data_IF_137570904424
#
_entry.id   IF_137570904424
#
_cell.length_a   1.000
_cell.length_b   1.000
_cell.length_c   1.000
_cell.angle_alpha   90.00
_cell.angle_beta   90.00
_cell.angle_gamma   90.00
#
_symmetry.space_group_name_H-M   'P 1'
#
loop_
_entity.id
_entity.type
_entity.pdbx_description
1 polymer ?
#
# COMPACT_ATOMS: atom_id res chain seq x y z
N UNK A 1 -23.17 -31.98 64.46
CA UNK A 1 -22.86 -32.11 65.46
C UNK A 1 -21.27 -32.72 65.79
N UNK A 2 -20.21 -32.19 66.14
CA UNK A 2 -18.62 -32.51 66.64
C UNK A 2 -18.73 -33.48 67.45
N UNK A 3 -18.17 -34.43 67.29
CA UNK A 3 -18.09 -35.92 68.03
C UNK A 3 -17.09 -35.49 68.96
N UNK A 4 -17.01 -35.54 70.39
CA UNK A 4 -15.59 -34.69 71.58
C UNK A 4 -14.83 -36.45 71.82
N UNK A 5 -13.91 -36.37 71.95
CA UNK A 5 -12.95 -37.49 72.36
C UNK A 5 -13.22 -37.26 73.78
N UNK A 6 -13.19 -39.06 74.25
CA UNK A 6 -13.74 -39.45 75.67
C UNK A 6 -12.45 -39.57 76.18
N UNK A 7 -11.12 -39.83 75.91
CA UNK A 7 -10.02 -39.50 76.36
C UNK A 7 -8.82 -38.63 75.38
N UNK A 8 -7.54 -38.57 76.45
CA UNK A 8 -6.72 -37.99 75.70
C UNK A 8 -5.89 -38.90 74.43
N UNK A 9 -6.04 -38.79 73.03
CA UNK A 9 -5.05 -39.64 72.45
C UNK A 9 -4.75 -38.97 70.98
N UNK A 10 -3.66 -39.32 70.13
CA UNK A 10 -3.43 -38.55 69.13
C UNK A 10 -3.95 -39.83 67.91
N UNK A 11 -4.45 -39.19 66.91
CA UNK A 11 -5.17 -39.37 66.36
C UNK A 11 -4.91 -39.15 64.45
N UNK A 12 -4.53 -40.30 63.38
CA UNK A 12 -3.96 -39.81 62.24
C UNK A 12 -5.61 -38.63 61.23
N UNK A 13 -5.54 -37.61 60.89
CA UNK A 13 -6.00 -36.60 60.02
C UNK A 13 -5.67 -36.67 58.85
N UNK A 14 -6.60 -35.96 57.98
CA UNK A 14 -6.71 -35.23 56.47
C UNK A 14 -6.52 -33.34 57.20
N UNK A 15 -5.53 -32.60 56.80
CA UNK A 15 -5.83 -31.56 57.10
C UNK A 15 -6.01 -31.18 55.79
N UNK A 16 -6.93 -29.50 56.74
CA UNK A 16 -7.75 -29.65 55.53
C UNK A 16 -7.11 -27.93 55.09
N UNK A 17 -7.85 -27.23 53.82
CA UNK A 17 -7.59 -25.11 53.65
C UNK A 17 -8.72 -25.00 54.24
N UNK A 18 -9.32 -24.11 54.50
CA UNK A 18 -10.40 -23.00 55.18
C UNK A 18 -11.55 -23.70 54.08
N UNK A 19 -11.54 -24.02 52.77
CA UNK A 19 -12.33 -24.25 51.98
C UNK A 19 -12.49 -25.92 51.78
N UNK A 20 -11.88 -26.51 52.36
CA UNK A 20 -12.10 -27.96 52.66
C UNK A 20 -11.26 -28.56 51.39
N UNK A 21 -10.29 -27.95 51.11
CA UNK A 21 -9.23 -28.84 50.23
C UNK A 21 -8.38 -29.34 51.24
N UNK A 22 -8.31 -30.93 50.98
CA UNK A 22 -6.75 -31.52 51.44
C UNK A 22 -5.51 -30.88 51.17
N UNK A 23 -4.65 -30.72 52.37
CA UNK A 23 -3.21 -30.56 52.24
C UNK A 23 -2.42 -31.50 52.46
N UNK A 24 -2.62 -31.78 53.51
CA UNK A 24 -1.82 -33.03 54.08
C UNK A 24 -2.51 -33.99 54.66
N UNK A 25 -1.70 -35.43 54.94
CA UNK A 25 -1.75 -36.19 55.99
C UNK A 25 -0.94 -36.25 57.39
N UNK A 26 -1.74 -36.25 58.60
CA UNK A 26 -0.89 -35.86 59.71
C UNK A 26 -1.43 -36.44 61.18
N UNK A 27 -0.45 -36.53 62.40
CA UNK A 27 -1.34 -36.74 63.42
C UNK A 27 -1.75 -35.61 64.15
N UNK A 28 -2.70 -35.69 64.46
CA UNK A 28 -2.95 -34.46 65.84
C UNK A 28 -3.05 -35.24 66.90
N UNK A 29 -3.15 -34.35 68.31
CA UNK A 29 -3.50 -34.60 69.37
C UNK A 29 -4.53 -33.69 70.03
N UNK A 30 -5.65 -34.59 70.34
CA UNK A 30 -6.76 -34.31 71.04
C UNK A 30 -7.16 -34.64 72.43
N UNK A 31 -7.48 -34.11 73.25
CA UNK A 31 -7.66 -34.04 74.54
C UNK A 31 -8.96 -34.55 74.48
N UNK A 32 -8.92 -35.23 76.10
CA UNK A 32 -10.16 -35.94 76.32
C UNK A 32 -11.20 -34.62 76.45
N UNK A 33 -12.61 -34.55 76.15
CA UNK A 33 -13.66 -34.00 75.90
C UNK A 33 -13.70 -32.51 74.98
N UNK A 34 -12.85 -32.89 74.11
CA UNK A 34 -12.66 -31.68 72.98
C UNK A 34 -13.20 -32.12 71.78
N UNK A 35 -13.22 -31.51 70.55
CA UNK A 35 -13.56 -32.04 69.18
C UNK A 35 -12.34 -31.78 68.41
N UNK A 36 -12.28 -32.49 67.48
CA UNK A 36 -11.04 -31.78 66.41
C UNK A 36 -11.23 -30.73 66.00
N UNK A 37 -10.40 -29.73 65.29
CA UNK A 37 -10.78 -28.33 64.69
C UNK A 37 -11.36 -28.72 63.44
N UNK A 38 -12.27 -27.64 62.42
CA UNK A 38 -13.21 -27.58 61.54
C UNK A 38 -11.93 -27.96 60.13
N UNK A 39 -10.66 -27.73 60.54
CA UNK A 39 -9.68 -27.84 59.58
C UNK A 39 -9.02 -29.36 59.78
N UNK A 40 -9.86 -29.92 60.19
CA UNK A 40 -9.09 -31.62 60.49
C UNK A 40 -10.01 -32.84 59.81
N UNK A 41 -10.13 -33.75 59.20
CA UNK A 41 -10.86 -34.85 59.34
C UNK A 41 -10.28 -36.13 59.74
N UNK A 42 -11.14 -37.12 60.26
CA UNK A 42 -10.44 -38.18 60.38
C UNK A 42 -10.90 -38.97 59.01
N UNK A 43 -11.78 -38.54 58.28
CA UNK A 43 -11.76 -39.43 56.80
C UNK A 43 -10.47 -39.19 56.03
N UNK A 44 -9.38 -40.17 56.25
CA UNK A 44 -8.61 -40.09 55.85
C UNK A 44 -8.60 -39.99 53.88
N UNK A 45 -8.09 -39.06 53.17
CA UNK A 45 -7.80 -39.02 52.29
C UNK A 45 -6.27 -39.27 51.75
N UNK A 46 -6.08 -40.07 50.48
CA UNK A 46 -4.91 -39.88 49.93
C UNK A 46 -4.95 -39.93 48.30
N UNK A 47 -4.54 -39.02 48.35
CA UNK A 47 -4.44 -39.07 46.62
C UNK A 47 -4.05 -40.31 45.56
N UNK A 48 -4.54 -40.93 44.87
CA UNK A 48 -4.52 -41.22 43.53
C UNK A 48 -2.85 -41.65 43.03
N UNK A 49 -1.89 -40.30 42.87
CA UNK A 49 -1.04 -40.15 42.25
C UNK A 49 -0.75 -38.57 42.80
N UNK A 50 0.67 -38.26 42.48
CA UNK A 50 0.71 -36.88 42.95
C UNK A 50 0.47 -35.64 41.46
N UNK A 51 -0.19 -34.91 42.58
CA UNK A 51 -0.94 -33.73 42.10
C UNK A 51 -2.32 -34.06 41.38
N UNK A 52 -3.16 -35.06 42.38
CA UNK A 52 -4.31 -35.29 42.67
C UNK A 52 -5.01 -34.64 44.12
N UNK A 53 -6.18 -34.25 44.21
CA UNK A 53 -6.53 -33.37 45.39
C UNK A 53 -8.26 -33.93 44.89
N UNK A 54 -8.84 -33.16 46.49
CA UNK A 54 -10.18 -33.55 46.16
C UNK A 54 -10.51 -32.60 47.63
N UNK A 55 -12.02 -31.92 47.49
CA UNK A 55 -12.66 -31.08 48.95
C UNK A 55 -13.50 -31.82 49.50
N UNK A 56 -12.88 -31.38 51.03
CA UNK A 56 -13.77 -32.15 51.58
C UNK A 56 -15.67 -31.51 52.09
N UNK A 57 -16.64 -32.10 51.97
CA UNK A 57 -17.49 -31.29 52.18
C UNK A 57 -17.92 -31.80 53.96
N UNK A 58 -18.03 -30.87 54.74
CA UNK A 58 -17.69 -30.82 55.91
C UNK A 58 -19.46 -31.38 56.63
N UNK A 59 -20.22 -31.17 55.42
CA UNK A 59 -22.06 -31.15 56.31
C UNK A 59 -22.29 -32.62 55.80
N UNK A 60 -22.01 -33.29 54.48
CA UNK A 60 -22.34 -34.30 53.98
C UNK A 60 -21.24 -35.07 54.79
N UNK A 61 -19.71 -34.67 54.98
CA UNK A 61 -18.34 -35.35 55.40
C UNK A 61 -17.88 -36.70 54.66
N UNK A 62 -18.03 -36.11 53.40
CA UNK A 62 -17.32 -37.08 52.53
C UNK A 62 -16.68 -36.07 51.63
N UNK A 63 -15.56 -36.68 51.44
CA UNK A 63 -14.68 -36.66 49.84
C UNK A 63 -15.73 -36.41 48.81
N UNK A 64 -15.10 -35.13 47.92
CA UNK A 64 -15.51 -34.86 46.28
C UNK A 64 -15.15 -36.25 45.49
N UNK A 65 -15.52 -36.23 44.45
CA UNK A 65 -14.30 -36.80 43.59
C UNK A 65 -13.46 -36.78 43.59
N UNK A 66 -12.41 -37.19 43.03
CA UNK A 66 -11.03 -36.75 42.94
C UNK A 66 -10.58 -36.24 42.01
N UNK A 67 -9.43 -35.21 42.17
CA UNK A 67 -9.66 -33.91 40.29
C UNK A 67 -7.75 -33.97 40.79
N UNK A 68 -7.29 -33.51 39.33
CA UNK A 68 -6.55 -32.70 39.43
C UNK A 68 -6.47 -31.27 40.14
N UNK A 69 -5.64 -31.40 40.43
CA UNK A 69 -4.64 -30.38 41.23
C UNK A 69 -4.41 -29.29 39.97
N UNK A 70 -4.90 -27.89 39.86
CA UNK A 70 -5.04 -27.42 38.47
C UNK A 70 -3.92 -25.67 39.45
N UNK A 71 -4.00 -26.00 40.80
CA UNK A 71 -3.42 -24.22 41.56
C UNK A 71 -2.06 -24.61 40.91
N UNK A 72 -1.15 -24.92 40.71
CA UNK A 72 0.09 -24.35 39.92
C UNK A 72 0.18 -24.65 38.66
N UNK A 73 -0.39 -25.21 37.89
CA UNK A 73 -0.65 -25.20 36.72
C UNK A 73 -0.20 -24.20 35.91
N UNK A 74 0.92 -24.24 35.09
CA UNK A 74 1.15 -22.67 34.09
C UNK A 74 0.29 -22.47 33.00
N UNK A 75 -0.10 -21.39 32.87
CA UNK A 75 -0.22 -20.51 31.00
C UNK A 75 0.26 -19.56 30.82
N UNK A 76 -0.01 -19.24 29.89
CA UNK A 76 0.77 -18.02 29.23
C UNK A 76 -0.26 -16.88 28.49
N UNK A 77 -0.15 -15.72 28.73
CA UNK A 77 -0.50 -14.62 27.38
C UNK A 77 -0.08 -14.45 26.14
N UNK A 78 -0.26 -14.17 25.44
CA UNK A 78 0.02 -13.65 23.92
C UNK A 78 0.99 -13.06 24.24
N UNK A 79 1.76 -12.61 24.82
CA UNK A 79 3.31 -11.81 24.84
C UNK A 79 4.12 -12.87 25.90
N UNK A 80 3.83 -14.24 26.32
CA UNK A 80 4.81 -14.95 27.17
C UNK A 80 4.61 -14.87 28.35
N UNK A 81 3.80 -14.01 28.75
CA UNK A 81 3.75 -13.65 30.73
C UNK A 81 3.24 -14.92 31.46
N UNK A 82 4.07 -15.35 32.35
CA UNK A 82 3.88 -16.79 33.15
C UNK A 82 2.27 -15.76 34.03
N UNK A 83 1.52 -17.35 34.23
CA UNK A 83 0.60 -17.13 34.95
C UNK A 83 0.27 -18.78 35.86
N UNK A 84 -0.18 -18.80 36.99
CA UNK A 84 -0.94 -20.01 37.46
C UNK A 84 -2.41 -19.84 37.90
N UNK A 85 -3.02 -21.10 37.51
CA UNK A 85 -4.50 -20.86 37.74
C UNK A 85 -5.12 -20.42 39.39
N UNK A 86 -3.81 -21.00 40.53
CA UNK A 86 -4.45 -20.34 41.51
C UNK A 86 -5.24 -20.97 42.59
N UNK A 87 -6.42 -22.39 41.80
CA UNK A 87 -7.38 -22.63 42.58
C UNK A 87 -7.05 -24.10 42.03
N UNK A 88 -7.49 -25.27 43.03
CA UNK A 88 -7.58 -26.78 43.01
C UNK A 88 -8.18 -26.78 41.75
N UNK A 89 -9.68 -26.73 41.73
CA UNK A 89 -10.54 -26.85 41.05
C UNK A 89 -10.93 -25.69 39.75
N UNK A 90 -10.03 -24.71 39.31
CA UNK A 90 -9.79 -23.91 38.77
C UNK A 90 -10.02 -24.34 37.15
N UNK A 91 -10.58 -23.59 36.10
CA UNK A 91 -10.26 -23.97 35.17
C UNK A 91 -9.11 -22.64 34.08
N UNK A 92 -8.74 -22.94 32.93
CA UNK A 92 -8.06 -22.24 32.33
C UNK A 92 -8.62 -21.37 31.95
N UNK A 93 -8.50 -20.21 31.75
CA UNK A 93 -9.14 -18.75 31.41
C UNK A 93 -9.04 -18.70 29.89
N UNK A 94 -10.21 -17.93 29.66
CA UNK A 94 -10.15 -17.63 28.32
C UNK A 94 -9.00 -17.22 27.26
N UNK A 95 -8.36 -17.83 26.28
CA UNK A 95 -7.38 -17.14 26.25
C UNK A 95 -5.83 -17.59 26.37
N UNK A 96 -5.81 -18.51 27.54
CA UNK A 96 -4.89 -19.47 27.77
C UNK A 96 -4.19 -19.74 27.09
N UNK A 97 -2.75 -19.52 26.78
CA UNK A 97 -2.10 -20.29 25.98
C UNK A 97 -1.03 -21.61 27.12
N UNK A 98 -1.22 -22.79 26.65
CA UNK A 98 -0.64 -23.61 27.71
C UNK A 98 0.94 -23.96 26.95
N UNK A 99 0.93 -23.84 26.01
CA UNK A 99 2.38 -24.29 25.34
C UNK A 99 3.59 -22.78 26.13
N UNK A 100 4.25 -23.88 26.73
CA UNK A 100 5.89 -22.62 27.21
C UNK A 100 6.18 -21.58 26.29
N UNK A 101 6.23 -20.33 25.91
CA UNK A 101 7.01 -20.24 24.52
C UNK A 101 8.55 -20.62 24.67
N UNK A 102 8.95 -20.63 23.87
CA UNK A 102 10.45 -20.74 23.21
C UNK A 102 11.57 -20.13 24.18
N UNK A 103 12.76 -20.36 24.47
CA UNK A 103 13.67 -20.00 24.56
C UNK A 103 14.10 -18.38 23.99
N UNK A 104 14.48 -17.35 24.37
CA UNK A 104 14.55 -16.17 24.16
C UNK A 104 15.45 -15.10 24.87
N UNK A 105 16.06 -14.15 24.36
CA UNK A 105 16.72 -13.14 25.27
C UNK A 105 16.17 -11.82 25.20
N UNK A 106 15.19 -11.78 26.72
CA UNK A 106 14.34 -10.79 26.87
C UNK A 106 15.00 -8.92 27.16
N UNK A 107 16.20 -9.27 27.00
CA UNK A 107 16.98 -7.56 26.72
C UNK A 107 17.03 -7.27 25.42
N UNK A 108 17.07 -8.48 24.17
CA UNK A 108 17.28 -8.25 22.97
C UNK A 108 15.75 -8.33 21.76
N UNK A 109 15.05 -9.19 23.18
CA UNK A 109 13.99 -10.14 22.00
C UNK A 109 12.48 -10.03 22.95
N UNK A 110 11.83 -10.09 22.03
CA UNK A 110 10.10 -11.02 22.38
C UNK A 110 9.26 -11.55 21.86
N UNK A 111 8.52 -12.46 22.58
CA UNK A 111 8.12 -13.31 21.92
C UNK A 111 6.07 -13.01 22.05
N UNK A 112 5.48 -13.41 20.76
CA UNK A 112 4.43 -13.43 20.75
C UNK A 112 3.48 -14.40 20.32
N UNK A 113 2.76 -15.16 20.82
CA UNK A 113 1.37 -15.80 19.89
C UNK A 113 0.49 -15.78 19.08
N UNK A 114 0.61 -15.90 18.18
CA UNK A 114 0.21 -15.87 17.06
C UNK A 114 -0.18 -17.30 16.50
N UNK A 115 -1.71 -17.54 15.66
CA UNK A 115 -2.23 -18.47 14.50
C UNK A 115 -1.46 -20.05 15.25
N UNK A 116 -1.71 -20.18 16.28
CA UNK A 116 -1.02 -21.42 17.17
C UNK A 116 0.20 -21.62 17.61
N UNK A 117 0.98 -20.49 16.99
CA UNK A 117 2.58 -20.37 17.35
C UNK A 117 2.53 -19.70 17.82
N UNK A 118 4.63 -19.72 18.98
CA UNK A 118 5.17 -18.64 19.20
C UNK A 118 6.24 -18.24 18.38
N UNK A 119 5.98 -17.40 17.95
CA UNK A 119 6.92 -15.79 17.47
C UNK A 119 8.15 -15.40 18.47
N UNK A 120 9.10 -15.26 17.84
CA UNK A 120 10.41 -15.10 18.61
C UNK A 120 10.74 -13.42 17.76
N UNK A 121 10.92 -12.41 17.95
CA UNK A 121 10.96 -10.78 17.52
C UNK A 121 12.07 -9.98 18.11
N UNK A 122 13.37 -10.00 17.14
CA UNK A 122 14.28 -8.67 17.80
C UNK A 122 14.02 -7.68 18.06
N UNK A 123 14.13 -6.96 19.23
CA UNK A 123 13.93 -5.48 19.87
C UNK A 123 14.67 -4.69 18.53
N UNK A 124 14.14 -4.17 17.73
CA UNK A 124 14.51 -3.07 16.27
C UNK A 124 13.99 -1.78 16.84
N UNK A 125 13.08 -1.56 17.72
CA UNK A 125 12.73 0.20 17.58
C UNK A 125 14.08 1.01 17.80
N UNK A 126 13.60 2.52 17.31
CA UNK A 126 14.09 3.27 16.73
C UNK A 126 14.48 3.22 15.54
N UNK A 127 14.73 1.95 14.78
CA UNK A 127 16.01 1.94 13.27
C UNK A 127 14.62 2.34 12.60
N UNK A 128 15.71 3.24 11.82
CA UNK A 128 14.94 3.42 10.46
C UNK A 128 14.97 2.30 9.00
N UNK A 129 13.63 2.25 8.12
CA UNK A 129 13.02 1.09 7.19
C UNK A 129 12.66 2.32 6.33
N UNK A 130 12.55 1.93 4.88
CA UNK A 130 12.02 3.01 3.96
C UNK A 130 11.87 1.87 2.62
N UNK A 131 9.99 2.47 2.69
CA UNK A 131 9.25 2.18 1.62
C UNK A 131 10.04 2.08 0.17
N UNK A 132 9.29 1.71 -1.07
CA UNK A 132 9.47 1.17 -2.48
C UNK A 132 10.08 2.92 -3.08
N UNK A 133 9.25 4.08 -2.58
CA UNK A 133 9.86 5.55 -2.89
C UNK A 133 10.95 6.26 -2.04
N UNK A 134 11.41 5.99 -1.24
CA UNK A 134 12.67 6.25 -0.31
C UNK A 134 11.56 7.18 0.71
N UNK A 135 10.74 7.27 1.19
CA UNK A 135 9.80 7.36 2.39
C UNK A 135 10.01 7.03 3.62
N UNK A 136 11.09 7.57 4.64
CA UNK A 136 11.41 6.75 5.76
C UNK A 136 10.91 6.61 6.71
N UNK A 137 10.60 5.26 7.81
CA UNK A 137 9.67 5.38 9.05
C UNK A 137 10.48 4.47 9.82
N UNK A 138 9.94 5.05 11.57
CA UNK A 138 10.79 4.26 12.17
C UNK A 138 10.14 3.25 12.88
N UNK A 139 10.86 1.89 13.24
CA UNK A 139 10.02 1.16 14.06
C UNK A 139 9.35 1.60 15.56
N UNK A 140 8.66 1.22 15.88
CA UNK A 140 7.95 1.37 17.23
C UNK A 140 7.10 0.49 17.64
N UNK A 141 6.99 -0.56 16.71
CA UNK A 141 6.86 -2.02 17.78
C UNK A 141 7.48 -2.78 17.66
N UNK A 142 7.22 -3.37 18.90
CA UNK A 142 8.41 -4.53 19.64
C UNK A 142 8.18 -5.47 18.90
N UNK A 143 7.29 -6.09 18.14
CA UNK A 143 6.70 -6.99 17.56
C UNK A 143 6.81 -7.08 16.12
N UNK A 144 8.00 -6.44 15.72
CA UNK A 144 7.84 -5.75 13.94
C UNK A 144 8.42 -6.90 13.33
N UNK A 145 7.97 -6.74 12.08
CA UNK A 145 8.08 -7.52 10.65
C UNK A 145 8.29 -7.05 9.76
N UNK A 146 9.11 -6.99 8.96
CA UNK A 146 9.33 -5.59 8.12
C UNK A 146 8.34 -5.75 7.25
N UNK A 147 7.45 -4.82 6.08
CA UNK A 147 6.23 -5.45 5.14
C UNK A 147 6.86 -5.66 3.87
N UNK A 148 5.77 -6.22 3.29
CA UNK A 148 6.71 -6.44 1.32
C UNK A 148 6.96 -4.98 0.67
N UNK A 149 8.10 -5.04 -0.01
CA UNK A 149 8.44 -3.92 -0.55
C UNK A 149 9.12 -2.60 0.52
N UNK A 150 9.62 -2.92 1.01
CA UNK A 150 10.76 -2.57 2.06
C UNK A 150 11.79 -2.83 2.13
N UNK A 151 12.70 -2.08 2.93
CA UNK A 151 13.96 -2.21 3.52
C UNK A 151 14.49 -1.41 4.35
N UNK A 152 15.73 -2.10 4.72
CA UNK A 152 16.75 -1.26 6.10
C UNK A 152 17.79 -0.83 5.14
N UNK A 153 18.15 -0.80 4.31
CA UNK A 153 18.96 -0.57 3.58
C UNK A 153 18.41 1.12 3.20
N UNK A 154 19.20 2.00 3.73
CA UNK A 154 19.07 3.61 3.03
C UNK A 154 19.13 3.53 1.42
N UNK A 155 18.27 4.51 1.10
CA UNK A 155 18.49 4.93 -0.55
C UNK A 155 19.46 5.80 -0.77
N UNK A 156 20.40 4.98 -1.52
CA UNK A 156 21.34 5.94 -2.20
C UNK A 156 21.12 7.32 -2.46
N UNK A 157 21.86 8.86 -2.96
CA UNK A 157 21.54 9.73 -3.27
C UNK A 157 21.51 10.05 -4.98
N UNK A 158 19.79 10.94 -5.36
CA UNK A 158 19.72 10.50 -6.46
C UNK A 158 20.64 11.48 -7.57
N UNK A 159 20.91 10.63 -9.10
CA UNK A 159 21.48 11.71 -9.78
C UNK A 159 20.87 12.74 -10.02
N UNK A 160 21.06 13.71 -10.53
CA UNK A 160 20.52 14.69 -11.55
C UNK A 160 19.43 14.07 -12.64
N UNK A 161 18.05 14.18 -12.77
CA UNK A 161 17.12 13.56 -13.85
C UNK A 161 16.96 12.60 -13.67
N UNK A 162 17.36 11.81 -11.61
CA UNK A 162 16.84 10.33 -11.90
C UNK A 162 16.38 10.27 -10.34
N UNK A 163 15.06 9.59 -10.22
CA UNK A 163 14.72 9.20 -8.97
C UNK A 163 15.32 7.76 -8.82
N UNK A 164 15.35 7.96 -7.41
CA UNK A 164 15.31 6.09 -6.68
C UNK A 164 14.03 5.53 -6.12
N UNK A 165 14.05 4.34 -6.68
CA UNK A 165 13.17 2.83 -6.37
C UNK A 165 13.75 2.12 -6.36
N UNK A 166 13.07 1.33 -5.00
CA UNK A 166 12.96 -0.14 -4.38
C UNK A 166 12.23 -1.11 -5.24
N UNK A 167 13.63 -1.69 -6.54
CA UNK A 167 12.95 -2.66 -7.33
C UNK A 167 13.25 -4.16 -7.12
N UNK A 168 12.58 -5.07 -6.99
CA UNK A 168 13.31 -6.64 -6.28
C UNK A 168 14.71 -6.22 -5.14
N UNK A 169 13.82 -5.71 -4.00
CA UNK A 169 14.59 -5.42 -3.35
C UNK A 169 16.20 -5.11 -3.18
N UNK A 170 16.44 -4.22 -4.46
CA UNK A 170 17.64 -3.65 -4.08
C UNK A 170 17.36 -2.06 -5.03
N UNK A 171 17.90 -1.16 -4.76
CA UNK A 171 17.90 0.61 -5.12
C UNK A 171 18.17 0.69 -6.45
N UNK A 172 17.24 1.29 -7.28
CA UNK A 172 17.68 1.61 -8.34
C UNK A 172 17.38 3.41 -8.79
N UNK A 173 18.35 3.82 -9.81
CA UNK A 173 17.84 4.71 -10.32
C UNK A 173 17.24 4.71 -11.65
N UNK A 174 16.33 5.57 -11.69
CA UNK A 174 15.52 5.65 -12.99
C UNK A 174 14.97 6.59 -12.97
N UNK A 175 15.25 6.83 -14.77
CA UNK A 175 15.17 8.46 -15.70
C UNK A 175 13.89 9.07 -14.90
N UNK A 176 13.93 10.24 -14.47
CA UNK A 176 12.65 11.16 -14.52
C UNK A 176 12.75 12.07 -15.48
N UNK A 177 11.65 11.29 -16.62
CA UNK A 177 11.27 12.17 -17.81
C UNK A 177 10.04 12.90 -17.60
N UNK A 178 9.53 12.87 -16.55
CA UNK A 178 8.29 13.40 -16.03
C UNK A 178 8.02 14.74 -16.30
N UNK A 179 6.68 15.23 -16.33
CA UNK A 179 6.32 16.27 -16.81
C UNK A 179 7.04 17.03 -18.06
N UNK A 180 7.99 16.53 -19.17
CA UNK A 180 8.64 16.76 -19.82
C UNK A 180 7.75 16.86 -21.14
N UNK A 181 7.40 17.65 -22.41
CA UNK A 181 6.76 17.48 -23.40
C UNK A 181 7.47 16.42 -24.79
N UNK A 182 7.46 15.56 -25.46
CA UNK A 182 7.94 14.59 -26.08
C UNK A 182 7.29 14.84 -27.86
N UNK A 183 8.11 14.79 -29.01
CA UNK A 183 7.65 14.69 -30.20
C UNK A 183 7.26 13.53 -30.72
N UNK A 184 6.47 13.05 -31.12
CA UNK A 184 6.57 11.54 -32.45
C UNK A 184 7.24 12.08 -33.31
N UNK A 185 8.56 11.15 -33.71
CA UNK A 185 9.52 11.59 -35.06
C UNK A 185 8.39 11.16 -35.98
N UNK A 186 7.60 10.37 -36.06
CA UNK A 186 6.43 9.96 -36.99
C UNK A 186 5.82 10.98 -37.44
N UNK A 187 5.32 11.90 -36.76
CA UNK A 187 4.57 12.95 -37.00
C UNK A 187 4.69 14.07 -36.21
N UNK A 188 5.30 15.24 -36.66
CA UNK A 188 5.80 16.71 -36.01
C UNK A 188 4.72 17.25 -35.69
N UNK A 189 3.64 16.86 -36.11
CA UNK A 189 2.45 18.10 -35.36
C UNK A 189 1.67 16.91 -33.85
N UNK A 190 2.41 15.63 -33.62
CA UNK A 190 2.04 15.24 -31.91
C UNK A 190 2.89 15.44 -31.03
N UNK A 191 2.34 15.54 -29.90
CA UNK A 191 3.52 15.54 -28.76
C UNK A 191 2.60 15.14 -27.23
N UNK A 192 3.30 14.83 -26.75
CA UNK A 192 2.60 13.85 -25.41
C UNK A 192 3.43 14.33 -24.22
N UNK A 193 3.15 14.73 -23.23
CA UNK A 193 3.56 14.81 -21.78
C UNK A 193 3.84 13.10 -21.07
N UNK A 194 5.18 13.44 -20.88
CA UNK A 194 5.89 12.03 -20.35
C UNK A 194 5.43 11.91 -18.49
N UNK A 195 4.34 11.08 -18.52
CA UNK A 195 3.52 10.72 -17.36
C UNK A 195 4.74 9.84 -15.97
N UNK A 196 4.71 8.43 -17.00
CA UNK A 196 5.47 7.39 -16.26
C UNK A 196 7.48 7.92 -15.94
N UNK A 197 7.71 7.38 -15.10
CA UNK A 197 9.48 6.97 -14.92
C UNK A 197 9.84 6.06 -15.51
N UNK A 198 10.82 6.55 -16.26
CA UNK A 198 11.82 5.88 -17.23
C UNK A 198 12.73 6.42 -18.74
N UNK A 199 13.07 6.02 -19.23
CA UNK A 199 13.40 6.30 -20.67
C UNK A 199 11.91 6.76 -21.58
N UNK A 200 12.23 7.99 -22.46
CA UNK A 200 11.13 7.90 -23.38
C UNK A 200 10.68 7.19 -24.47
N UNK A 201 9.03 6.81 -25.09
CA UNK A 201 8.75 6.10 -25.32
C UNK A 201 9.94 6.11 -26.88
N UNK A 202 9.75 4.98 -27.59
CA UNK A 202 10.68 4.42 -28.97
C UNK A 202 9.83 4.88 -29.72
N UNK A 203 10.56 5.97 -30.65
CA UNK A 203 9.75 6.53 -32.16
C UNK A 203 9.54 8.19 -31.48
N UNK A 204 9.66 8.71 -30.53
CA UNK A 204 10.05 10.00 -29.69
C UNK A 204 10.98 11.02 -29.62
N UNK A 205 11.10 11.86 -29.69
CA UNK A 205 12.47 12.50 -29.18
C UNK A 205 11.97 14.15 -28.11
N UNK A 206 13.36 14.89 -27.62
CA UNK A 206 12.59 15.68 -26.86
C UNK A 206 12.64 17.12 -27.48
N UNK A 207 13.73 16.71 -29.02
CA UNK A 207 13.49 18.01 -30.08
C UNK A 207 12.18 18.37 -30.28
N UNK A 208 12.09 19.81 -30.74
CA UNK A 208 10.60 20.30 -30.77
C UNK A 208 11.22 20.43 -32.44
N UNK A 209 9.78 20.33 -33.30
CA UNK A 209 9.73 20.58 -34.99
C UNK A 209 9.91 22.24 -34.95
N UNK A 210 10.31 22.34 -36.17
CA UNK A 210 10.44 23.52 -36.11
C UNK A 210 9.38 24.42 -36.97
N UNK A 211 8.48 23.64 -37.63
CA UNK A 211 7.97 23.61 -38.52
C UNK A 211 6.33 22.47 -38.22
N UNK A 212 5.58 22.52 -38.98
CA UNK A 212 4.41 21.84 -39.32
C UNK A 212 4.80 20.84 -40.57
N UNK A 213 5.96 20.93 -41.28
CA UNK A 213 6.32 20.59 -42.13
C UNK A 213 7.37 19.60 -42.03
N UNK A 214 8.37 19.63 -41.15
CA UNK A 214 9.10 18.54 -40.66
C UNK A 214 9.49 17.62 -40.28
N UNK A 215 10.16 16.80 -40.77
CA UNK A 215 10.61 15.03 -41.26
C UNK A 215 11.43 14.93 -40.29
N UNK A 216 11.61 13.62 -39.83
CA UNK A 216 12.73 13.16 -38.81
C UNK A 216 13.46 12.99 -39.71
N UNK A 217 14.52 13.00 -39.86
CA UNK A 217 15.72 12.25 -41.01
C UNK A 217 16.86 12.30 -40.08
N UNK A 218 18.15 11.30 -39.72
CA UNK A 218 19.24 10.97 -39.39
C UNK A 218 19.26 11.74 -38.06
N UNK A 219 18.58 11.89 -36.87
CA UNK A 219 18.10 11.49 -35.49
C UNK A 219 17.70 13.21 -35.80
N UNK A 220 17.70 14.20 -36.50
CA UNK A 220 16.93 15.62 -36.65
C UNK A 220 15.77 15.45 -37.52
N UNK A 221 15.15 17.15 -36.75
CA UNK A 221 13.57 17.68 -37.54
C UNK A 221 14.84 18.48 -38.93
N UNK A 222 14.17 17.79 -40.22
CA UNK A 222 14.60 18.50 -41.23
C UNK A 222 12.90 18.94 -41.90
N UNK A 223 12.92 20.39 -42.27
CA UNK A 223 11.45 21.45 -43.21
C UNK A 223 11.60 20.51 -44.32
N UNK A 224 10.68 19.85 -44.57
CA UNK A 224 10.26 18.99 -46.04
C UNK A 224 9.88 20.67 -46.75
N UNK A 225 10.71 21.03 -47.25
CA UNK A 225 10.88 22.60 -48.03
C UNK A 225 9.39 22.47 -49.30
N UNK A 226 9.14 21.35 -49.86
CA UNK A 226 8.16 20.99 -51.02
C UNK A 226 7.03 20.87 -50.09
N UNK A 227 6.47 19.94 -48.72
CA UNK A 227 5.11 19.72 -48.02
C UNK A 227 4.82 21.24 -47.64
N UNK A 228 5.89 21.93 -47.58
CA UNK A 228 5.85 23.74 -47.23
C UNK A 228 5.05 24.68 -48.65
N UNK A 229 5.92 24.34 -49.67
CA UNK A 229 5.89 25.27 -50.54
C UNK A 229 4.09 24.48 -51.44
N UNK A 230 3.93 23.90 -51.22
CA UNK A 230 2.63 22.82 -52.13
C UNK A 230 1.58 23.66 -50.74
N UNK A 231 1.61 23.86 -49.42
CA UNK A 231 0.80 24.33 -48.58
C UNK A 231 0.90 25.73 -48.83
N UNK A 232 1.75 26.38 -49.06
CA UNK A 232 1.44 27.83 -48.95
C UNK A 232 1.21 28.16 -50.44
N UNK A 233 1.34 27.50 -51.68
CA UNK A 233 1.04 27.75 -52.83
C UNK A 233 -0.83 27.54 -52.49
N UNK A 234 -1.21 26.39 -52.11
CA UNK A 234 -2.43 26.43 -52.00
C UNK A 234 -3.22 27.61 -51.25
N UNK A 235 -2.79 28.27 -50.45
CA UNK A 235 -3.62 28.92 -48.82
C UNK A 235 -3.68 29.80 -49.95
N UNK A 236 -2.56 30.53 -51.17
CA UNK A 236 -2.54 31.74 -51.86
C UNK A 236 -3.93 31.57 -53.30
N UNK A 237 -3.73 29.79 -53.56
CA UNK A 237 -4.79 29.68 -54.77
C UNK A 237 -6.11 29.88 -53.99
N UNK A 238 -6.64 29.18 -52.97
CA UNK A 238 -8.13 29.72 -52.30
C UNK A 238 -8.57 31.11 -51.90
N UNK A 239 -7.24 31.53 -51.69
CA UNK A 239 -7.59 32.54 -51.42
C UNK A 239 -7.61 33.67 -52.39
N UNK A 240 -7.05 33.80 -53.60
CA UNK A 240 -7.57 33.89 -54.92
C UNK A 240 -8.84 33.80 -55.97
N UNK A 241 -8.90 32.64 -55.40
CA UNK A 241 -10.24 31.89 -55.98
C UNK A 241 -11.37 32.66 -54.97
N UNK A 242 -11.57 32.77 -53.90
CA UNK A 242 -12.31 33.24 -53.16
C UNK A 242 -12.65 34.77 -53.66
N UNK A 243 -11.37 35.87 -53.75
CA UNK A 243 -11.40 37.09 -54.26
C UNK A 243 -11.87 37.41 -55.68
N UNK A 244 -11.41 36.61 -56.78
CA UNK A 244 -11.86 36.13 -57.88
C UNK A 244 -13.52 35.80 -57.78
N UNK A 245 -13.98 35.24 -57.20
CA UNK A 245 -15.50 35.11 -57.05
C UNK A 245 -16.28 36.02 -56.59
N UNK A 246 -15.66 36.87 -55.72
CA UNK A 246 -16.50 37.95 -54.85
C UNK A 246 -16.17 39.30 -56.11
N UNK A 247 -15.09 39.72 -56.36
CA UNK A 247 -14.88 40.94 -56.78
C UNK A 247 -15.03 40.56 -58.48
N UNK A 248 -14.47 39.52 -59.32
CA UNK A 248 -14.46 39.49 -60.61
C UNK A 248 -15.48 38.99 -61.32
N UNK A 249 -15.78 37.48 -60.50
CA UNK A 249 -16.83 36.89 -61.44
C UNK A 249 -18.59 37.64 -61.80
N UNK A 250 -18.96 38.66 -60.60
CA UNK A 250 -20.10 39.55 -61.29
C UNK A 250 -20.03 40.60 -62.02
N UNK A 251 -18.79 41.30 -62.36
CA UNK A 251 -18.82 42.01 -62.66
C UNK A 251 -18.50 41.74 -64.41
N UNK A 252 -17.81 40.15 -64.65
CA UNK A 252 -18.17 39.35 -65.76
C UNK A 252 -19.76 38.86 -66.57
N UNK A 253 -20.16 38.50 -65.15
CA UNK A 253 -21.42 38.29 -65.62
C UNK A 253 -22.37 39.03 -65.72
N UNK A 254 -21.94 40.45 -64.97
CA UNK A 254 -23.09 41.35 -65.48
C UNK A 254 -22.32 42.04 -67.10
N UNK A 255 -21.58 41.96 -67.06
CA UNK A 255 -21.00 42.22 -68.74
C UNK A 255 -21.54 41.54 -69.49
N UNK A 256 -21.44 40.33 -69.43
CA UNK A 256 -22.28 39.66 -70.58
C UNK A 256 -23.85 39.87 -70.48
N UNK A 257 -24.46 40.17 -69.68
CA UNK A 257 -25.37 40.41 -69.63
C UNK A 257 -25.47 41.80 -70.45
N UNK A 258 -24.97 42.87 -70.31
CA UNK A 258 -25.26 44.19 -70.79
C UNK A 258 -24.79 43.92 -72.46
N UNK A 259 -23.91 43.16 -72.67
CA UNK A 259 -23.57 42.29 -74.50
C UNK A 259 -24.75 42.19 -75.11
N UNK A 260 -25.66 40.92 -74.18
CA UNK A 260 -27.09 40.71 -74.30
C UNK A 260 -28.34 41.78 -74.86
N UNK A 261 -28.02 42.75 -74.10
CA UNK A 261 -28.68 44.17 -74.24
C UNK A 261 -28.69 45.00 -75.08
N UNK A 262 -27.39 44.77 -76.23
CA UNK A 262 -26.94 45.75 -77.05
C UNK A 262 -25.67 46.88 -76.30
N UNK A 263 -25.68 46.94 -75.18
CA UNK A 263 -24.48 47.66 -74.47
C UNK A 263 -23.22 47.62 -74.30
N UNK A 264 -22.59 47.74 -75.69
CA UNK A 264 -20.98 47.13 -76.20
C UNK A 264 -20.06 47.73 -75.11
N UNK A 265 -20.59 48.94 -75.02
CA UNK A 265 -19.51 49.86 -74.20
C UNK A 265 -19.63 49.63 -72.51
N UNK A 266 -20.70 49.35 -72.05
CA UNK A 266 -21.27 49.58 -70.77
C UNK A 266 -20.20 47.76 -69.99
N UNK A 267 -20.17 46.95 -71.09
CA UNK A 267 -19.79 45.54 -71.42
C UNK A 267 -17.98 45.68 -70.85
N UNK A 268 -18.11 46.51 -72.10
CA UNK A 268 -15.82 46.81 -71.96
C UNK A 268 -16.07 47.34 -70.83
N UNK A 269 -16.59 48.69 -70.82
CA UNK A 269 -15.62 49.05 -69.12
C UNK A 269 -15.78 48.16 -68.05
N UNK A 270 -17.11 47.29 -67.99
CA UNK A 270 -17.17 45.79 -66.73
C UNK A 270 -15.98 45.07 -66.48
N UNK A 271 -15.63 44.73 -67.96
CA UNK A 271 -14.96 43.78 -68.66
C UNK A 271 -12.78 44.34 -67.70
N UNK A 272 -12.79 45.97 -67.93
CA UNK A 272 -11.95 46.64 -67.59
C UNK A 272 -11.61 46.50 -66.27
N UNK A 273 -13.31 46.86 -65.21
CA UNK A 273 -12.55 46.22 -63.94
C UNK A 273 -12.56 45.31 -63.20
N UNK A 274 -12.90 44.71 -63.89
CA UNK A 274 -13.05 42.89 -63.51
C UNK A 274 -11.39 42.74 -63.93
N UNK A 275 -10.93 42.55 -64.59
CA UNK A 275 -8.96 42.91 -65.18
C UNK A 275 -8.60 43.70 -64.09
N UNK A 276 -8.63 44.79 -64.07
CA UNK A 276 -8.03 45.41 -63.04
C UNK A 276 -7.98 44.96 -61.64
N UNK A 277 -9.54 44.74 -60.78
CA UNK A 277 -9.66 43.68 -59.58
C UNK A 277 -8.78 42.54 -59.90
N UNK A 278 -8.86 41.75 -61.32
CA UNK A 278 -8.15 40.64 -60.57
C UNK A 278 -6.61 40.91 -60.81
N UNK A 279 -5.71 42.26 -61.86
CA UNK A 279 -4.65 42.31 -61.50
C UNK A 279 -4.09 42.77 -60.52
N UNK A 280 -5.26 43.24 -59.52
CA UNK A 280 -4.49 44.31 -57.86
C UNK A 280 -4.81 42.77 -56.87
N UNK A 281 -5.34 41.85 -57.08
CA UNK A 281 -5.83 40.98 -55.93
C UNK A 281 -4.33 39.71 -56.51
N UNK A 282 -3.72 39.73 -58.06
CA UNK A 282 -2.42 39.20 -58.02
C UNK A 282 -1.45 39.60 -57.33
N UNK A 283 -1.30 40.90 -57.38
CA UNK A 283 -0.40 41.82 -56.95
C UNK A 283 -0.45 41.50 -55.11
N UNK A 284 -1.47 41.91 -54.63
CA UNK A 284 -1.62 41.65 -53.07
C UNK A 284 -1.76 40.20 -52.51
N UNK A 285 -1.70 39.37 -53.42
CA UNK A 285 -1.75 38.06 -52.97
C UNK A 285 -0.38 36.93 -54.18
N UNK A 286 0.97 37.57 -53.87
CA UNK A 286 1.81 36.70 -54.71
C UNK A 286 2.21 35.54 -54.65
N UNK A 287 2.28 34.29 -56.09
CA UNK A 287 2.55 33.27 -55.18
C UNK A 287 3.55 33.22 -54.07
N UNK A 288 3.85 32.28 -53.77
CA UNK A 288 5.25 31.63 -52.73
C UNK A 288 6.57 31.15 -53.80
N UNK A 289 7.62 31.94 -52.89
CA UNK A 289 9.03 31.60 -54.09
C UNK A 289 9.02 30.49 -54.38
N UNK A 290 9.65 29.96 -55.58
CA UNK A 290 9.96 28.78 -56.15
C UNK A 290 11.08 28.18 -55.20
N UNK A 291 10.99 27.07 -55.36
CA UNK A 291 11.66 26.05 -54.59
C UNK A 291 12.70 25.81 -55.90
N UNK A 292 14.38 26.23 -56.04
CA UNK A 292 14.95 26.08 -57.71
C UNK A 292 15.85 25.19 -56.64
#
# INVERSE_FOLDING_TARGET
MNTFFKQSQSVEVSRLSNEGWWLENCTEHVVKGTALGADFTQLIYTPSSDGMIAQFDREEKQWSDEIEDMTWKPFFDVYGREFVIGEPDGDYPEGAIKEKPPEYNNEKQTVFYDDGDWTVFDIELGKSYWDRETNEFIISDFNFTLPEKHTFIEPPEKDKGFVVRLVDGQWQQIEDNRDKTIYNCEDCTQSETVEKLGSIKEGFTYDEPSTLYDEWINNQWVTNLRNKYIADFNDVDETRRGLYSYACDPLIAEANIKRLQGHDQEALDMETQALAARARIQVDHPWPESLI
#
